data_IF_257188156928
#
_entry.id   IF_257188156928
#
_cell.length_a   1.000
_cell.length_b   1.000
_cell.length_c   1.000
_cell.angle_alpha   90.00
_cell.angle_beta   90.00
_cell.angle_gamma   90.00
#
_symmetry.space_group_name_H-M   'P 1'
#
loop_
_entity.id
_entity.type
_entity.pdbx_description
1 polymer ?
#
# COMPACT_ATOMS: atom_id res chain seq x y z
N UNK A 1 0.19 17.91 5.32
CA UNK A 1 1.55 17.64 5.06
C UNK A 1 1.92 16.17 4.59
N UNK A 2 2.65 15.71 3.70
CA UNK A 2 3.07 14.21 3.03
C UNK A 2 3.75 13.56 3.78
N UNK A 3 3.20 12.82 4.28
CA UNK A 3 3.48 11.49 5.02
C UNK A 3 4.36 10.55 4.93
N UNK A 4 4.94 10.81 3.31
CA UNK A 4 5.82 9.52 2.64
C UNK A 4 7.07 9.33 3.34
N UNK A 5 7.70 10.21 4.04
CA UNK A 5 9.03 9.98 4.80
C UNK A 5 9.00 8.99 6.53
N UNK A 6 7.60 9.57 6.85
CA UNK A 6 7.42 8.95 8.17
C UNK A 6 6.92 7.33 7.49
N UNK A 7 6.01 7.35 6.41
CA UNK A 7 5.74 5.80 6.28
C UNK A 7 6.64 4.76 5.73
N UNK A 8 7.66 5.96 5.09
CA UNK A 8 8.73 4.41 4.74
C UNK A 8 9.63 4.42 6.28
N UNK A 9 9.65 5.12 7.07
CA UNK A 9 10.79 5.03 8.35
C UNK A 9 9.46 4.03 9.32
N UNK A 10 8.29 4.08 8.96
CA UNK A 10 7.43 3.24 9.93
C UNK A 10 7.31 1.80 9.55
N UNK A 11 8.36 1.14 8.55
CA UNK A 11 8.22 -0.32 7.66
C UNK A 11 8.32 -1.35 9.19
N UNK A 12 7.50 -1.80 9.38
CA UNK A 12 7.23 -3.14 10.23
C UNK A 12 8.56 -4.26 10.48
N UNK A 13 8.62 -4.61 9.40
CA UNK A 13 9.95 -5.90 9.04
C UNK A 13 10.84 -5.06 8.32
N UNK A 14 12.15 -5.63 8.55
CA UNK A 14 13.33 -5.43 7.57
C UNK A 14 13.11 -6.02 6.10
N UNK A 15 13.92 -5.42 5.47
CA UNK A 15 13.53 -4.97 4.35
C UNK A 15 14.65 -5.80 3.65
N UNK A 16 14.13 -6.80 2.38
CA UNK A 16 15.74 -7.70 1.60
C UNK A 16 16.82 -6.67 1.13
N UNK A 17 17.59 -6.45 0.74
CA UNK A 17 18.73 -5.65 0.10
C UNK A 17 17.92 -5.94 -1.32
N UNK A 18 18.09 -4.62 -1.69
CA UNK A 18 17.82 -4.45 -3.22
C UNK A 18 18.44 -5.02 -3.94
N UNK A 19 18.55 -5.45 -5.26
CA UNK A 19 19.32 -6.17 -6.37
C UNK A 19 18.91 -5.82 -7.27
N UNK A 20 19.71 -5.28 -8.64
CA UNK A 20 19.49 -5.49 -9.94
C UNK A 20 18.44 -6.20 -10.41
N UNK A 21 18.06 -7.49 -10.36
CA UNK A 21 17.45 -8.83 -10.79
C UNK A 21 16.22 -8.77 -9.99
N UNK A 22 16.28 -8.40 -8.56
CA UNK A 22 15.10 -7.63 -7.80
C UNK A 22 15.18 -6.42 -7.24
N UNK A 23 14.59 -5.61 -7.94
CA UNK A 23 14.10 -3.93 -7.74
C UNK A 23 13.09 -3.47 -6.83
N UNK A 24 13.23 -2.87 -5.96
CA UNK A 24 12.17 -3.00 -5.00
C UNK A 24 11.72 -1.65 -5.33
N UNK A 25 10.23 -1.63 -5.98
CA UNK A 25 9.68 -1.00 -7.36
C UNK A 25 8.08 -0.23 -6.02
N UNK A 26 7.93 0.94 -5.91
CA UNK A 26 7.06 1.54 -5.34
C UNK A 26 6.68 2.69 -5.71
N UNK A 27 4.94 2.18 -5.65
CA UNK A 27 3.97 2.51 -6.74
C UNK A 27 3.15 3.93 -6.00
N UNK A 28 3.32 5.47 -6.34
CA UNK A 28 2.44 6.40 -5.55
C UNK A 28 1.58 7.24 -6.72
N UNK A 29 0.72 7.49 -6.21
CA UNK A 29 -0.11 8.66 -7.11
C UNK A 29 0.59 9.98 -7.31
N UNK A 30 -0.48 10.70 -8.37
CA UNK A 30 -0.45 12.14 -9.41
C UNK A 30 0.63 13.45 -7.97
N UNK A 31 -0.14 12.94 -7.06
CA UNK A 31 0.05 14.46 -6.20
C UNK A 31 1.57 14.28 -5.38
N UNK A 32 2.49 12.69 -5.70
CA UNK A 32 4.20 12.68 -5.21
C UNK A 32 4.85 13.02 -6.69
N UNK A 33 4.30 13.91 -7.84
CA UNK A 33 5.08 13.81 -8.71
C UNK A 33 5.89 15.07 -8.20
N UNK A 34 7.29 15.34 -7.74
CA UNK A 34 7.91 16.26 -6.98
C UNK A 34 9.17 15.92 -6.93
N UNK A 35 10.42 16.53 -7.12
CA UNK A 35 11.17 16.03 -7.53
C UNK A 35 11.79 15.54 -5.92
N UNK A 36 11.81 16.57 -4.73
CA UNK A 36 12.20 15.17 -3.41
C UNK A 36 11.75 14.02 -3.57
N UNK A 37 10.51 13.70 -3.94
CA UNK A 37 9.98 12.35 -3.61
C UNK A 37 10.28 11.74 -4.25
N UNK A 38 11.26 11.46 -5.46
CA UNK A 38 12.16 10.97 -6.17
C UNK A 38 13.26 10.53 -5.56
N UNK A 39 14.16 11.76 -4.79
CA UNK A 39 15.33 11.53 -4.13
C UNK A 39 15.01 11.19 -3.16
N UNK A 40 14.23 10.81 -2.16
CA UNK A 40 13.48 10.67 -0.92
C UNK A 40 13.24 8.38 -1.37
N UNK A 41 12.43 8.37 -2.03
CA UNK A 41 12.53 6.88 -2.42
C UNK A 41 13.71 6.22 -3.29
N UNK A 42 14.90 6.69 -3.97
CA UNK A 42 15.77 6.51 -4.58
C UNK A 42 16.83 6.24 -3.69
N UNK A 43 17.17 7.83 -2.23
CA UNK A 43 18.15 7.73 -0.99
C UNK A 43 17.84 6.24 -0.41
N UNK A 44 16.41 5.90 -0.04
CA UNK A 44 15.96 5.12 0.19
C UNK A 44 16.06 3.52 -0.67
N UNK A 45 16.84 3.45 -1.34
CA UNK A 45 16.52 2.50 -2.17
C UNK A 45 15.64 1.54 -3.06
N UNK A 46 14.39 2.71 -3.32
CA UNK A 46 13.19 2.15 -3.79
C UNK A 46 13.47 2.44 -5.05
N UNK A 47 12.72 2.13 -6.14
CA UNK A 47 13.05 2.52 -7.81
C UNK A 47 10.96 3.29 -7.71
N UNK A 48 11.11 4.40 -7.98
CA UNK A 48 9.82 5.26 -7.86
C UNK A 48 8.95 4.88 -9.01
N UNK A 49 7.78 4.50 -9.14
CA UNK A 49 6.81 4.82 -10.16
C UNK A 49 5.64 5.63 -9.84
N UNK A 50 6.09 7.06 -9.73
CA UNK A 50 4.53 8.04 -9.73
C UNK A 50 3.92 7.91 -11.36
N UNK A 51 2.53 8.55 -11.30
CA UNK A 51 2.23 8.71 -12.16
C UNK A 51 2.24 10.39 -12.89
N UNK A 52 3.09 10.24 -13.95
CA UNK A 52 3.20 11.44 -14.55
C UNK A 52 2.34 12.38 -14.30
N UNK A 53 2.42 13.76 -14.71
CA UNK A 53 1.49 14.78 -15.03
C UNK A 53 0.81 14.48 -16.31
N UNK A 54 1.62 13.93 -17.17
CA UNK A 54 2.03 14.25 -18.50
C UNK A 54 1.55 13.07 -19.32
N UNK A 55 1.34 11.87 -18.46
CA UNK A 55 1.52 10.64 -19.92
C UNK A 55 -0.07 10.21 -20.44
N UNK A 56 -0.32 10.57 -21.46
CA UNK A 56 -1.45 9.25 -21.88
C UNK A 56 -1.49 8.32 -21.98
N UNK A 57 -2.68 7.71 -21.76
CA UNK A 57 -3.41 6.42 -21.44
C UNK A 57 -2.20 5.05 -21.88
N UNK A 58 -1.03 5.37 -22.12
CA UNK A 58 -0.54 4.87 -23.11
C UNK A 58 0.36 3.69 -22.27
N UNK A 59 -0.37 2.30 -22.98
CA UNK A 59 0.36 0.77 -22.70
C UNK A 59 -0.35 0.74 -21.18
N UNK A 60 -1.52 0.08 -21.11
CA UNK A 60 -2.02 -0.89 -20.69
C UNK A 60 -1.61 -2.31 -21.43
N UNK A 61 -0.05 -3.03 -21.26
CA UNK A 61 0.35 -3.83 -22.06
C UNK A 61 -0.61 -5.48 -21.25
N UNK A 62 -1.42 -5.87 -22.39
CA UNK A 62 -2.11 -6.81 -22.16
C UNK A 62 -0.72 -8.27 -21.19
N UNK A 63 -1.43 -8.42 -20.39
CA UNK A 63 -0.59 -8.97 -19.49
C UNK A 63 0.18 -9.10 -18.70
N UNK A 64 0.33 -7.32 -17.94
CA UNK A 64 0.99 -7.03 -16.88
C UNK A 64 0.06 -7.20 -16.19
N UNK A 65 0.81 -7.33 -14.85
CA UNK A 65 -0.08 -7.74 -13.54
C UNK A 65 -0.38 -5.86 -13.01
N UNK A 66 -1.31 -5.40 -12.71
CA UNK A 66 -1.36 -4.02 -12.10
C UNK A 66 -0.85 -3.82 -10.88
N UNK A 67 0.49 -3.14 -11.09
CA UNK A 67 1.08 -2.70 -9.41
C UNK A 67 0.64 -1.89 -8.26
N UNK A 68 -0.81 -1.10 -8.62
CA UNK A 68 -1.63 -0.39 -7.92
C UNK A 68 -1.88 -0.41 -6.59
N UNK A 69 -2.80 -1.93 -7.22
CA UNK A 69 -4.18 -2.53 -5.76
C UNK A 69 -3.94 -3.00 -4.88
N UNK A 70 -3.02 -3.29 -4.68
CA UNK A 70 -2.46 -3.73 -3.13
C UNK A 70 -3.27 -3.03 -1.53
N UNK A 71 -3.61 -1.63 -2.08
CA UNK A 71 -4.26 -0.86 -0.92
C UNK A 71 -5.92 -1.01 -0.96
N UNK A 72 -6.24 -0.35 -2.45
CA UNK A 72 -7.94 -0.54 -2.61
C UNK A 72 -8.03 -1.86 -2.19
N UNK A 73 -7.22 -3.06 -2.74
CA UNK A 73 -7.68 -4.44 -2.40
C UNK A 73 -7.96 -4.78 -1.09
N UNK A 74 -6.88 -4.61 -0.29
CA UNK A 74 -6.75 -4.72 1.61
C UNK A 74 -8.58 -4.03 1.42
N UNK A 75 -8.77 -2.32 1.08
CA UNK A 75 -9.83 -1.66 1.87
C UNK A 75 -10.86 -2.41 1.27
N UNK A 76 -10.95 -2.75 -0.24
CA UNK A 76 -12.36 -4.12 -0.11
C UNK A 76 -12.34 -5.29 0.26
N UNK A 77 -11.40 -5.87 0.81
CA UNK A 77 -11.42 -7.13 1.72
C UNK A 77 -12.31 -6.19 3.19
N UNK A 78 -11.28 -5.18 3.46
CA UNK A 78 -11.87 -4.51 5.39
C UNK A 78 -13.79 -4.23 5.15
N UNK A 79 -13.82 -3.56 3.68
CA UNK A 79 -15.39 -3.24 3.36
C UNK A 79 -16.44 -5.00 3.41
N UNK A 80 -15.99 -5.98 3.59
CA UNK A 80 -16.55 -6.94 4.12
C UNK A 80 -16.94 -7.42 4.79
N UNK A 81 -16.40 -6.66 6.36
CA UNK A 81 -17.26 -6.16 7.44
C UNK A 81 -17.88 -4.97 7.57
N UNK A 82 -19.27 -5.76 7.76
CA UNK A 82 -20.62 -4.52 7.61
C UNK A 82 -20.05 -3.87 9.28
N UNK A 83 -19.40 -4.31 10.38
CA UNK A 83 -19.34 -3.72 11.57
C UNK A 83 -18.24 -2.08 11.46
N UNK A 84 -16.73 -2.68 10.69
CA UNK A 84 -16.02 -1.68 10.74
C UNK A 84 -16.36 -0.55 9.00
N UNK A 85 -17.36 -1.28 7.72
CA UNK A 85 -17.53 -0.45 6.76
C UNK A 85 -18.61 0.41 6.89
N UNK A 86 -19.61 0.24 7.96
CA UNK A 86 -20.41 1.20 8.47
C UNK A 86 -20.14 2.01 10.07
N UNK A 87 -18.77 1.74 10.20
CA UNK A 87 -18.52 2.15 11.80
C UNK A 87 -19.76 2.18 13.07
N UNK A 88 -20.04 1.11 12.93
CA UNK A 88 -20.97 0.59 14.00
C UNK A 88 -20.60 0.78 15.54
N UNK A 89 -19.26 0.72 16.45
CA UNK A 89 -18.72 1.12 17.43
C UNK A 89 -18.80 2.77 17.30
N UNK A 90 -19.83 3.36 18.65
CA UNK A 90 -19.30 4.26 19.24
C UNK A 90 -17.92 5.01 19.70
N UNK A 91 -17.65 3.58 20.13
CA UNK A 91 -15.74 4.24 20.85
C UNK A 91 -15.00 4.04 20.13
N UNK A 92 -13.99 4.94 19.52
CA UNK A 92 -12.61 5.04 19.36
C UNK A 92 -12.04 3.86 19.22
N UNK A 93 -11.67 3.41 20.55
CA UNK A 93 -11.09 1.94 21.01
C UNK A 93 -11.64 0.94 20.44
N UNK A 94 -13.16 0.86 20.87
CA UNK A 94 -13.91 -0.75 20.41
C UNK A 94 -13.98 -0.84 18.38
N UNK A 95 -13.30 0.29 17.59
CA UNK A 95 -13.26 0.08 15.94
C UNK A 95 -12.19 0.16 16.11
N UNK A 96 -11.14 0.77 16.65
CA UNK A 96 -9.89 0.23 16.71
C UNK A 96 -9.75 -1.69 16.73
N UNK A 97 -9.91 -2.05 17.97
CA UNK A 97 -9.66 -3.28 18.01
C UNK A 97 -10.72 -3.97 16.81
N UNK A 98 -12.03 -3.76 16.32
CA UNK A 98 -12.27 -4.79 15.51
C UNK A 98 -11.71 -4.21 14.08
N UNK A 99 -10.94 -3.13 13.66
CA UNK A 99 -9.77 -3.11 12.56
C UNK A 99 -8.82 -3.81 12.99
N UNK A 100 -8.15 -4.23 14.10
CA UNK A 100 -6.94 -5.04 14.04
C UNK A 100 -7.49 -6.33 13.56
N UNK A 101 -8.47 -6.72 14.42
CA UNK A 101 -9.37 -8.62 14.01
C UNK A 101 -9.69 -8.68 12.93
N UNK A 102 -10.03 -7.81 12.14
CA UNK A 102 -10.24 -7.97 10.75
C UNK A 102 -8.51 -7.58 9.70
N UNK A 103 -7.58 -6.97 10.35
CA UNK A 103 -6.23 -7.38 9.68
C UNK A 103 -5.54 -8.31 9.54
N UNK A 104 -6.07 -9.46 10.99
CA UNK A 104 -5.68 -10.15 11.64
C UNK A 104 -6.06 -11.59 10.74
N UNK A 105 -7.34 -11.30 10.90
CA UNK A 105 -8.23 -12.35 10.15
C UNK A 105 -7.68 -12.45 8.33
N UNK A 106 -7.88 -11.17 7.48
CA UNK A 106 -7.58 -10.97 6.25
C UNK A 106 -6.05 -11.46 6.01
N UNK A 107 -4.77 -11.22 7.08
CA UNK A 107 -3.18 -11.61 6.94
C UNK A 107 -3.17 -12.94 6.94
N UNK A 108 -3.97 -13.84 8.09
CA UNK A 108 -3.90 -15.28 7.96
C UNK A 108 -4.65 -16.07 7.23
N UNK A 109 -6.09 -15.43 6.54
CA UNK A 109 -6.63 -16.03 5.44
C UNK A 109 -5.64 -15.67 4.24
N UNK A 110 -5.04 -14.52 3.92
CA UNK A 110 -4.26 -14.97 2.26
C UNK A 110 -2.53 -15.78 2.55
N UNK A 111 -2.50 -15.91 3.78
CA UNK A 111 -1.26 -16.78 4.29
C UNK A 111 -1.72 -17.97 4.24
N UNK A 112 -3.04 -18.62 3.82
CA UNK A 112 -3.30 -20.25 3.87
C UNK A 112 -3.39 -20.62 5.33
N UNK A 113 -3.23 -19.94 6.69
CA UNK A 113 -3.38 -20.32 7.94
C UNK A 113 -4.47 -20.64 8.31
N UNK A 114 -5.46 -20.12 7.48
CA UNK A 114 -7.18 -20.36 7.81
C UNK A 114 -7.77 -21.21 6.41
N UNK A 115 -8.11 -21.94 6.80
CA UNK A 115 -8.86 -22.82 5.84
C UNK A 115 -7.99 -22.95 4.60
#
# INVERSE_FOLDING_TARGET
MMLLAATLASIPVARPRPTARRPQGVCLDKGYDITWVYRLLTDAGFTPHVRALREDVLARRRGTRARRWVVERTHSWMNRFRAILVRWEKKTSNYEGGLHLACAYISFARAGLLG
#
